data_IF_517888314365
#
_entry.id   IF_517888314365
#
_cell.length_a   1.000
_cell.length_b   1.000
_cell.length_c   1.000
_cell.angle_alpha   90.00
_cell.angle_beta   90.00
_cell.angle_gamma   90.00
#
_symmetry.space_group_name_H-M   'P 1'
#
loop_
_entity.id
_entity.type
_entity.pdbx_description
1 polymer ?
#
# COMPACT_ATOMS: atom_id res chain seq x y z
N UNK A 1 -24.80 -14.92 -13.69
CA UNK A 1 -23.05 -14.71 -13.77
C UNK A 1 -22.80 -13.71 -13.57
N UNK A 2 -23.21 -12.66 -13.25
CA UNK A 2 -22.98 -11.26 -12.50
C UNK A 2 -22.25 -10.87 -10.62
N UNK A 3 -22.41 -11.96 -10.22
CA UNK A 3 -22.35 -12.21 -9.05
C UNK A 3 -20.34 -13.13 -8.63
N UNK A 4 -20.13 -13.97 -9.29
CA UNK A 4 -19.10 -13.91 -9.64
C UNK A 4 -17.75 -12.90 -9.60
N UNK A 5 -18.14 -12.43 -10.14
CA UNK A 5 -17.31 -11.47 -10.87
C UNK A 5 -16.91 -9.87 -9.66
N UNK A 6 -18.08 -9.86 -9.16
CA UNK A 6 -17.91 -8.78 -7.61
C UNK A 6 -17.24 -9.19 -6.43
N UNK A 7 -17.73 -10.82 -6.41
CA UNK A 7 -17.02 -11.43 -5.46
C UNK A 7 -15.87 -11.57 -5.31
N UNK A 8 -15.19 -11.86 -6.57
CA UNK A 8 -13.84 -11.76 -7.08
C UNK A 8 -13.23 -10.62 -7.22
N UNK A 9 -14.15 -9.58 -7.21
CA UNK A 9 -13.32 -8.60 -7.24
C UNK A 9 -13.29 -7.92 -5.64
N UNK A 10 -13.73 -8.25 -4.89
CA UNK A 10 -13.59 -7.89 -3.35
C UNK A 10 -12.35 -8.49 -2.54
N UNK A 11 -12.27 -9.50 -3.40
CA UNK A 11 -10.83 -10.71 -2.74
C UNK A 11 -9.84 -10.18 -3.49
N UNK A 12 -9.63 -9.82 -4.67
CA UNK A 12 -8.49 -9.09 -5.40
C UNK A 12 -8.30 -7.38 -4.66
N UNK A 13 -9.29 -6.87 -3.77
CA UNK A 13 -9.36 -5.47 -3.37
C UNK A 13 -8.66 -6.09 -1.29
N UNK A 14 -9.20 -6.97 -1.21
CA UNK A 14 -8.26 -7.75 -0.06
C UNK A 14 -7.35 -7.71 0.03
N UNK A 15 -6.39 -8.64 -1.12
CA UNK A 15 -5.19 -9.06 -1.42
C UNK A 15 -4.24 -7.91 -1.76
N UNK A 16 -5.07 -6.58 -2.25
CA UNK A 16 -3.65 -5.25 -2.71
C UNK A 16 -3.84 -5.07 -1.46
N UNK A 17 -4.62 -4.89 -0.59
CA UNK A 17 -4.62 -3.72 0.98
C UNK A 17 -3.71 -4.19 1.79
N UNK A 18 -3.47 -6.04 2.32
CA UNK A 18 -2.84 -6.51 2.95
C UNK A 18 -1.12 -6.21 2.14
N UNK A 19 -0.93 -6.05 0.80
CA UNK A 19 0.24 -5.69 0.47
C UNK A 19 0.65 -4.40 0.42
N UNK A 20 0.05 -3.70 0.31
CA UNK A 20 0.05 -2.16 0.22
C UNK A 20 0.22 -1.91 1.78
N UNK A 21 -0.37 -2.75 3.20
CA UNK A 21 0.51 -2.24 3.99
C UNK A 21 1.46 -3.08 4.44
N UNK A 22 1.69 -4.30 3.65
CA UNK A 22 3.21 -4.68 3.56
C UNK A 22 4.23 -4.11 3.65
N UNK A 23 3.89 -3.40 2.33
CA UNK A 23 4.88 -2.08 1.25
C UNK A 23 5.58 -1.47 2.80
N UNK A 24 4.38 -0.47 3.06
CA UNK A 24 4.60 0.04 3.61
C UNK A 24 5.49 -0.12 5.29
N UNK A 25 5.14 -1.16 6.19
CA UNK A 25 6.05 -1.78 6.69
C UNK A 25 7.39 -2.20 6.64
N UNK A 26 7.63 -2.43 5.65
CA UNK A 26 8.79 -2.49 5.33
C UNK A 26 9.41 -1.46 4.68
N UNK A 27 8.98 -0.47 3.99
CA UNK A 27 9.71 1.02 3.95
C UNK A 27 9.45 1.55 5.59
N UNK A 28 9.35 1.27 6.31
CA UNK A 28 9.26 1.46 8.01
C UNK A 28 10.54 1.13 8.42
N UNK A 29 10.44 -0.37 8.65
CA UNK A 29 11.96 -1.28 8.84
C UNK A 29 12.79 -0.45 8.39
N UNK A 30 13.01 -0.82 6.94
CA UNK A 30 14.21 -0.07 6.47
C UNK A 30 14.69 1.23 6.67
N UNK A 31 13.75 1.83 6.68
CA UNK A 31 14.23 3.78 7.37
C UNK A 31 14.92 3.61 8.98
N UNK A 32 14.32 2.72 9.78
CA UNK A 32 14.69 2.63 11.31
C UNK A 32 15.37 1.75 10.71
N UNK A 33 16.20 0.55 10.52
CA UNK A 33 17.21 -0.01 10.21
C UNK A 33 18.59 0.43 9.81
N UNK A 34 18.55 1.26 8.98
CA UNK A 34 19.08 1.35 7.83
C UNK A 34 18.89 2.90 7.54
N UNK A 35 17.89 3.40 7.42
CA UNK A 35 18.25 5.26 7.07
C UNK A 35 19.67 5.96 7.85
N UNK A 36 20.07 5.39 8.75
CA UNK A 36 21.47 6.39 9.12
C UNK A 36 22.52 5.68 8.49
N UNK A 37 22.88 4.93 7.23
CA UNK A 37 23.36 3.99 6.55
C UNK A 37 23.01 4.28 4.90
N UNK A 38 21.68 4.89 4.77
CA UNK A 38 21.29 5.41 3.41
C UNK A 38 21.67 6.52 2.50
N UNK A 39 22.21 6.81 1.59
CA UNK A 39 22.25 7.98 0.76
C UNK A 39 20.96 8.66 0.71
N UNK A 40 21.39 10.12 0.50
CA UNK A 40 20.03 10.93 0.73
C UNK A 40 19.30 10.69 -0.85
N UNK A 41 19.47 9.83 -1.56
CA UNK A 41 19.19 9.78 -3.06
C UNK A 41 18.23 8.61 -2.57
N UNK A 42 18.60 7.64 -1.92
CA UNK A 42 17.99 6.14 -1.96
C UNK A 42 16.84 6.39 -0.45
N UNK A 43 17.01 7.48 -0.05
CA UNK A 43 15.73 7.78 1.59
C UNK A 43 15.37 8.73 0.33
N UNK A 44 15.16 9.60 -0.85
CA UNK A 44 14.25 9.98 -1.31
C UNK A 44 13.58 9.43 -1.70
N UNK A 45 13.79 8.36 -2.52
CA UNK A 45 13.14 7.06 -3.62
C UNK A 45 12.20 6.65 -2.53
N UNK A 46 12.53 6.14 -0.95
CA UNK A 46 12.23 5.39 -0.24
C UNK A 46 10.63 6.46 0.52
N UNK A 47 10.93 7.59 0.57
CA UNK A 47 9.88 8.59 0.86
C UNK A 47 9.28 8.31 -0.09
N UNK A 48 9.00 9.00 -1.54
CA UNK A 48 8.34 8.89 -2.58
C UNK A 48 7.54 7.97 -2.66
N UNK A 49 8.17 6.46 -2.65
CA UNK A 49 7.88 4.97 -2.49
C UNK A 49 6.52 5.23 -1.43
N UNK A 50 6.54 5.58 -0.62
CA UNK A 50 5.73 5.72 0.91
C UNK A 50 4.41 6.64 0.65
N UNK A 51 4.64 7.66 -0.28
CA UNK A 51 3.70 8.52 -0.46
C UNK A 51 2.69 8.37 -1.84
N UNK A 52 3.11 7.57 -2.67
CA UNK A 52 2.51 6.91 -3.52
C UNK A 52 1.55 5.04 -2.71
N UNK A 53 2.19 4.73 -1.95
CA UNK A 53 1.68 3.58 -0.92
C UNK A 53 0.51 3.85 -0.11
N UNK A 54 0.74 5.32 0.25
CA UNK A 54 0.02 5.82 0.96
C UNK A 54 -1.36 6.79 0.36
N UNK A 55 -1.18 6.73 -0.85
CA UNK A 55 -2.23 7.34 -1.54
C UNK A 55 -2.83 6.22 -2.20
N UNK A 56 -2.17 5.16 -2.54
CA UNK A 56 -3.32 3.75 -3.01
C UNK A 56 -4.11 3.09 -2.02
N UNK A 57 -3.36 3.58 -0.97
CA UNK A 57 -4.24 2.78 0.47
C UNK A 57 -5.54 3.80 0.55
N UNK A 58 -5.57 5.19 0.10
CA UNK A 58 -6.80 6.20 0.41
C UNK A 58 -7.70 5.83 -0.50
N UNK A 59 -7.16 5.43 -1.70
CA UNK A 59 -8.03 5.21 -2.77
C UNK A 59 -8.84 3.92 -2.60
N UNK A 60 -7.99 3.10 -1.87
CA UNK A 60 -8.60 1.55 -1.60
C UNK A 60 -9.64 1.88 -0.38
N UNK A 61 -9.38 2.30 0.34
CA UNK A 61 -10.01 2.60 1.46
C UNK A 61 -11.17 3.42 1.18
N UNK A 62 -11.02 4.47 0.14
CA UNK A 62 -12.34 5.20 -0.48
C UNK A 62 -13.10 4.60 -1.60
N UNK A 63 -12.92 3.39 -1.83
CA UNK A 63 -12.99 2.65 -2.76
C UNK A 63 -14.46 0.96 -1.45
N UNK A 64 -13.67 0.88 -0.51
CA UNK A 64 -14.46 -0.06 0.10
C UNK A 64 -15.59 0.54 0.97
N UNK A 65 -15.74 2.04 2.07
CA UNK A 65 -16.13 2.99 1.94
C UNK A 65 -17.27 3.38 1.49
N UNK A 66 -17.30 3.14 0.10
CA UNK A 66 -18.19 3.35 -0.50
C UNK A 66 -19.45 1.97 -1.51
N UNK A 67 -19.16 0.75 -0.53
CA UNK A 67 -19.78 -0.24 -0.22
C UNK A 67 -20.38 -0.60 1.27
N UNK A 68 -20.71 0.25 1.99
CA UNK A 68 -20.80 0.70 3.53
C UNK A 68 -22.46 1.38 3.81
#
# INVERSE_FOLDING_TARGET
MSDMTNLRKSVIVDMIMVQLIALTLGCFIILVFSGPRLSSTDLSWLIGALFVCFSATGIVYRRLGQQG
#
